data_IF_934045974410
#
_entry.id   IF_934045974410
#
_cell.length_a   1.000
_cell.length_b   1.000
_cell.length_c   1.000
_cell.angle_alpha   90.00
_cell.angle_beta   90.00
_cell.angle_gamma   90.00
#
_symmetry.space_group_name_H-M   'P 1'
#
loop_
_entity.id
_entity.type
_entity.pdbx_description
1 polymer ?
#
# COMPACT_ATOMS: atom_id res chain seq x y z
N UNK A 1 -11.45 -10.66 9.16
CA UNK A 1 -10.37 -11.39 9.42
C UNK A 1 -9.41 -11.76 8.44
N UNK A 2 -8.36 -12.02 8.55
CA UNK A 2 -6.60 -12.28 7.94
C UNK A 2 -6.98 -13.18 7.34
N UNK A 3 -6.62 -13.91 6.07
CA UNK A 3 -6.58 -15.08 5.26
C UNK A 3 -5.17 -15.54 4.99
N UNK A 4 -4.49 -16.61 5.64
CA UNK A 4 -3.45 -17.00 5.29
C UNK A 4 -3.39 -18.33 4.57
N UNK A 5 -2.18 -18.24 3.16
CA UNK A 5 -2.32 -19.16 2.36
C UNK A 5 -1.18 -20.13 3.52
N UNK A 6 -1.54 -21.50 3.21
CA UNK A 6 -0.59 -22.43 4.01
C UNK A 6 0.68 -22.56 3.21
N UNK A 7 1.33 -22.43 2.47
CA UNK A 7 2.41 -21.86 1.90
C UNK A 7 3.28 -20.67 2.86
N UNK A 8 2.51 -19.91 3.17
CA UNK A 8 2.82 -18.65 3.96
C UNK A 8 2.56 -18.70 5.60
N UNK A 9 1.72 -19.77 5.72
CA UNK A 9 1.61 -20.53 7.39
C UNK A 9 2.93 -21.16 7.64
N UNK A 10 3.14 -22.07 6.77
CA UNK A 10 4.55 -23.15 6.74
C UNK A 10 5.73 -21.85 7.05
N UNK A 11 6.04 -21.21 6.35
CA UNK A 11 7.28 -20.38 6.62
C UNK A 11 7.11 -19.67 7.70
N UNK A 12 6.19 -19.22 8.54
CA UNK A 12 5.96 -18.17 9.54
C UNK A 12 6.48 -19.26 10.93
N UNK A 13 6.03 -20.54 10.56
CA UNK A 13 6.42 -21.53 11.82
C UNK A 13 7.60 -21.89 11.35
N UNK A 14 8.48 -21.77 10.24
CA UNK A 14 10.06 -22.31 9.94
C UNK A 14 10.90 -21.15 9.89
N UNK A 15 10.75 -20.35 9.94
CA UNK A 15 11.84 -19.00 10.02
C UNK A 15 11.64 -18.20 10.78
N UNK A 16 13.12 -17.90 11.63
CA UNK A 16 13.51 -17.32 12.78
C UNK A 16 12.96 -16.21 12.32
N UNK A 17 13.65 -15.08 10.63
CA UNK A 17 13.45 -13.79 10.53
C UNK A 17 12.81 -13.91 9.17
N UNK A 18 12.04 -12.69 8.99
CA UNK A 18 11.42 -12.92 7.97
C UNK A 18 11.64 -11.53 6.70
N UNK A 19 11.90 -11.67 5.43
CA UNK A 19 11.96 -10.89 4.40
C UNK A 19 10.87 -10.36 4.17
N UNK A 20 10.45 -9.16 4.60
CA UNK A 20 9.05 -8.51 3.95
C UNK A 20 9.23 -6.77 3.71
N UNK A 21 8.06 -6.56 2.98
CA UNK A 21 7.56 -5.26 2.56
C UNK A 21 6.27 -4.91 2.75
N UNK A 22 6.08 -3.45 2.47
CA UNK A 22 4.70 -3.08 2.06
C UNK A 22 4.42 -3.14 0.87
N UNK A 23 3.45 -3.34 0.38
CA UNK A 23 2.63 -3.27 -0.77
C UNK A 23 1.69 -2.22 -0.74
N UNK A 24 1.05 -1.72 -1.67
CA UNK A 24 0.06 -0.67 -1.99
C UNK A 24 -0.91 -1.04 -2.91
N UNK A 25 -2.39 -1.20 -2.27
CA UNK A 25 -3.40 -1.75 -3.98
C UNK A 25 -4.19 -0.23 -3.80
N UNK A 26 -4.26 0.59 -4.27
CA UNK A 26 -4.94 1.66 -4.38
C UNK A 26 -6.09 1.73 -5.96
N UNK A 27 -7.53 1.64 -5.44
CA UNK A 27 -8.49 1.66 -6.30
C UNK A 27 -9.49 2.80 -6.18
N UNK A 28 -9.25 3.93 -7.38
CA UNK A 28 -9.97 5.07 -7.51
C UNK A 28 -11.61 4.82 -7.47
N UNK A 29 -12.24 6.07 -7.15
CA UNK A 29 -13.68 5.67 -7.55
C UNK A 29 -14.18 5.27 -8.87
N UNK A 30 -13.41 5.51 -9.97
CA UNK A 30 -13.64 5.70 -10.91
C UNK A 30 -13.24 4.23 -11.61
N UNK A 31 -12.98 3.19 -10.83
CA UNK A 31 -12.80 1.91 -11.02
C UNK A 31 -11.00 1.42 -11.28
N UNK A 32 -10.31 2.69 -11.82
CA UNK A 32 -8.78 1.75 -11.88
C UNK A 32 -8.28 1.73 -11.40
N UNK A 33 -7.43 0.79 -10.84
CA UNK A 33 -6.43 0.51 -10.09
C UNK A 33 -5.06 0.69 -10.01
N UNK A 34 -4.29 0.62 -9.12
CA UNK A 34 -3.18 1.30 -9.52
C UNK A 34 -2.17 -0.07 -8.52
N UNK A 35 -1.15 0.04 -8.18
CA UNK A 35 -0.56 -1.41 -7.45
C UNK A 35 1.50 -0.85 -6.89
N UNK A 36 1.80 -0.27 -5.69
CA UNK A 36 2.98 0.28 -5.57
C UNK A 36 3.62 -1.00 -4.74
N UNK A 37 4.53 -0.89 -5.16
CA UNK A 37 5.80 -1.73 -4.05
C UNK A 37 6.49 -0.75 -3.06
N UNK A 38 6.86 -0.48 -1.71
CA UNK A 38 7.45 0.22 -1.17
C UNK A 38 8.93 -0.98 -0.71
N UNK A 39 9.63 -0.88 -1.46
CA UNK A 39 10.75 -1.90 -1.71
C UNK A 39 11.56 -1.13 -2.60
N UNK A 40 13.29 -2.29 -2.70
CA UNK A 40 14.29 -1.84 -3.80
C UNK A 40 13.95 -2.41 -5.52
N UNK A 41 12.97 -3.39 -5.34
CA UNK A 41 12.74 -4.06 -6.88
C UNK A 41 10.86 -3.88 -7.05
N UNK A 42 10.88 -4.02 -8.35
CA UNK A 42 9.17 -4.65 -8.34
C UNK A 42 8.62 -6.18 -7.73
N UNK A 43 7.85 -5.84 -7.01
CA UNK A 43 7.03 -7.19 -6.49
C UNK A 43 5.83 -8.27 -7.64
N UNK A 44 5.85 -9.43 -7.87
CA UNK A 44 5.26 -9.87 -8.79
C UNK A 44 4.43 -11.19 -7.66
N UNK A 45 3.01 -10.86 -7.69
CA UNK A 45 2.39 -12.12 -7.13
C UNK A 45 0.85 -12.07 -7.81
N UNK A 46 0.48 -13.27 -8.14
CA UNK A 46 -0.57 -13.74 -8.38
C UNK A 46 -0.67 -13.27 -9.76
N UNK A 47 -0.09 -12.51 -10.64
CA UNK A 47 0.00 -12.19 -11.92
C UNK A 47 0.50 -10.72 -12.02
N UNK A 48 -0.05 -10.22 -10.93
CA UNK A 48 0.07 -8.39 -10.40
C UNK A 48 1.30 -8.05 -10.11
N UNK A 49 1.72 -7.09 -10.99
CA UNK A 49 3.31 -6.36 -10.91
C UNK A 49 3.17 -4.95 -9.62
N UNK A 50 3.58 -4.64 -8.53
CA UNK A 50 3.64 -4.00 -7.87
C UNK A 50 5.07 -2.89 -8.25
N UNK A 51 4.64 -2.17 -8.38
CA UNK A 51 5.56 -1.40 -8.86
C UNK A 51 6.58 -0.88 -7.85
N UNK A 52 7.85 -0.37 -7.80
CA UNK A 52 8.41 0.23 -6.90
C UNK A 52 9.41 1.98 -7.74
N UNK A 53 8.94 1.85 -8.57
CA UNK A 53 9.92 2.72 -9.66
C UNK A 53 9.17 4.29 -9.18
N UNK A 54 7.88 4.66 -9.13
CA UNK A 54 7.01 5.41 -9.85
C UNK A 54 7.35 6.67 -7.78
N UNK A 55 6.24 5.96 -7.07
CA UNK A 55 6.41 6.79 -5.65
C UNK A 55 6.80 6.37 -5.10
N UNK A 56 7.17 7.04 -3.96
CA UNK A 56 8.29 6.72 -2.57
C UNK A 56 6.76 6.68 -1.49
N UNK A 57 6.72 5.53 -0.52
CA UNK A 57 5.94 5.73 0.36
C UNK A 57 6.22 5.82 1.96
N UNK A 58 5.81 6.32 2.87
CA UNK A 58 5.87 6.26 4.21
C UNK A 58 4.15 6.13 4.71
N UNK A 59 4.40 5.45 5.75
CA UNK A 59 3.03 5.09 6.41
C UNK A 59 3.50 5.18 7.90
N UNK A 60 2.41 5.21 8.86
CA UNK A 60 2.47 5.74 9.87
C UNK A 60 2.37 3.99 10.41
N UNK A 61 2.99 3.82 11.58
CA UNK A 61 3.09 2.42 12.35
C UNK A 61 1.88 2.22 12.86
N UNK A 62 1.54 0.69 12.84
CA UNK A 62 0.42 -0.23 13.00
C UNK A 62 0.68 -1.10 14.25
N UNK A 63 0.44 -0.46 15.44
CA UNK A 63 0.74 -1.90 16.44
C UNK A 63 -0.72 -2.97 16.11
N UNK A 64 0.15 -4.38 15.99
CA UNK A 64 -1.06 -5.13 16.52
C UNK A 64 -0.50 -6.11 17.54
N UNK A 65 -1.15 -5.54 18.32
CA UNK A 65 -0.64 -5.87 19.52
C UNK A 65 -2.20 -5.97 20.48
N UNK A 66 -3.32 -6.21 19.79
CA UNK A 66 -4.35 -6.96 20.47
C UNK A 66 -5.36 -5.57 20.61
N UNK A 67 -4.98 -4.67 20.61
CA UNK A 67 -5.28 -3.32 20.98
C UNK A 67 -6.73 -3.14 19.82
N UNK A 68 -7.54 -2.31 20.28
CA UNK A 68 -8.76 -2.05 19.32
C UNK A 68 -8.13 -1.86 17.48
N UNK A 69 -8.94 -1.82 16.93
CA UNK A 69 -8.60 -1.90 15.50
C UNK A 69 -8.30 -0.35 15.13
N UNK A 70 -7.31 -0.10 14.53
CA UNK A 70 -7.00 0.77 14.07
C UNK A 70 -8.24 1.62 13.11
N UNK A 71 -8.42 3.40 13.37
CA UNK A 71 -9.36 3.81 12.38
C UNK A 71 -9.30 4.57 11.47
N UNK A 72 -7.86 5.21 11.23
CA UNK A 72 -7.23 5.61 10.29
C UNK A 72 -5.88 5.60 9.95
N UNK A 73 -5.24 5.37 9.21
CA UNK A 73 -3.86 5.64 8.73
C UNK A 73 -3.20 6.65 8.00
N UNK A 74 -2.31 7.23 8.81
CA UNK A 74 -1.75 8.34 7.06
C UNK A 74 -0.66 7.45 6.56
N UNK A 75 -0.51 7.99 5.35
CA UNK A 75 0.02 7.34 4.15
C UNK A 75 0.94 8.77 3.72
N UNK A 76 1.80 9.15 3.83
CA UNK A 76 2.98 9.89 2.74
C UNK A 76 3.29 9.36 1.64
N UNK A 77 2.92 9.93 0.42
CA UNK A 77 3.53 9.75 -0.98
C UNK A 77 4.53 10.70 -1.11
N UNK A 78 5.87 10.22 -1.71
CA UNK A 78 6.55 11.44 -2.41
C UNK A 78 6.84 11.18 -3.86
N UNK A 79 6.48 12.19 -5.09
CA UNK A 79 6.88 12.16 -5.95
C UNK A 79 7.82 12.86 -6.45
N UNK A 80 8.29 12.72 -7.83
CA UNK A 80 8.82 13.43 -9.07
C UNK A 80 7.63 14.53 -9.43
N UNK A 81 8.13 15.91 -10.24
CA UNK A 81 7.64 16.36 -10.64
C UNK A 81 6.83 15.99 -11.61
N UNK A 82 7.15 15.07 -12.64
CA UNK A 82 6.75 14.49 -14.03
C UNK A 82 5.86 13.22 -13.92
N UNK A 83 5.48 12.55 -12.39
CA UNK A 83 4.90 11.44 -11.66
C UNK A 83 3.75 11.84 -12.25
N UNK A 84 2.80 10.53 -13.00
CA UNK A 84 1.53 10.84 -13.02
C UNK A 84 0.84 9.72 -12.69
N UNK A 85 -0.38 9.64 -11.56
CA UNK A 85 -1.29 8.56 -11.92
C UNK A 85 -1.97 8.56 -13.06
N UNK A 86 -2.17 7.22 -13.90
CA UNK A 86 -2.91 7.69 -15.23
C UNK A 86 -2.31 8.61 -16.51
N UNK A 87 -2.95 9.45 -16.77
CA UNK A 87 -2.48 10.24 -17.49
C UNK A 87 -2.34 11.55 -17.00
N UNK A 88 -3.03 11.44 -15.68
CA UNK A 88 -3.05 12.62 -15.01
C UNK A 88 -1.64 13.36 -13.79
N UNK A 89 -1.01 14.21 -14.19
CA UNK A 89 0.21 14.55 -13.07
C UNK A 89 -0.60 14.56 -11.24
N UNK A 90 0.45 13.92 -11.07
CA UNK A 90 -0.43 13.23 -9.56
C UNK A 90 -0.55 14.47 -8.74
N UNK A 91 0.34 15.35 -8.77
CA UNK A 91 -0.25 16.48 -7.77
C UNK A 91 -1.25 17.37 -7.99
N UNK A 92 -2.14 17.40 -9.82
CA UNK A 92 -3.04 17.50 -9.82
C UNK A 92 -4.04 16.75 -9.66
N UNK A 93 -3.81 15.66 -9.44
CA UNK A 93 -5.08 14.35 -9.25
C UNK A 93 -5.52 14.51 -8.14
N UNK A 94 -4.41 14.87 -7.11
CA UNK A 94 -4.14 14.90 -6.02
C UNK A 94 -5.15 16.42 -5.45
N UNK A 95 -4.83 17.59 -6.08
CA UNK A 95 -5.44 18.65 -6.10
C UNK A 95 -7.44 18.76 -6.64
N UNK A 96 -7.35 18.21 -7.56
CA UNK A 96 -8.26 17.87 -7.93
C UNK A 96 -9.37 16.91 -7.56
N UNK A 97 -8.73 16.05 -6.26
CA UNK A 97 -9.99 15.15 -5.47
C UNK A 97 -9.85 13.69 -5.99
N UNK A 98 -9.03 13.54 -7.22
CA UNK A 98 -9.16 12.36 -7.58
C UNK A 98 -8.87 10.79 -6.89
N UNK A 99 -8.01 11.11 -6.04
CA UNK A 99 -7.91 10.19 -5.13
C UNK A 99 -8.91 10.25 -3.77
N UNK A 100 -9.55 11.13 -3.80
CA UNK A 100 -10.71 11.09 -2.65
C UNK A 100 -11.69 9.84 -3.04
N UNK A 101 -12.51 9.08 -1.64
CA UNK A 101 -13.06 8.12 -1.92
C UNK A 101 -12.87 6.90 -2.76
N UNK A 102 -11.00 6.67 -2.99
CA UNK A 102 -11.09 5.40 -3.51
C UNK A 102 -10.66 4.54 -1.97
N UNK A 103 -10.14 3.30 -2.24
CA UNK A 103 -9.76 2.73 -1.30
C UNK A 103 -8.37 2.12 -1.47
N UNK A 104 -7.77 2.61 -0.67
CA UNK A 104 -6.27 1.63 -0.33
C UNK A 104 -5.93 0.73 0.81
N UNK A 105 -5.21 -0.07 0.08
CA UNK A 105 -5.31 -1.68 0.64
C UNK A 105 -3.63 -1.90 1.07
N UNK A 106 -3.40 -1.87 2.81
CA UNK A 106 -1.77 -2.17 2.42
C UNK A 106 -1.46 -3.53 3.05
N UNK A 107 -0.67 -4.09 1.92
CA UNK A 107 -0.24 -5.61 2.65
C UNK A 107 0.87 -5.76 3.10
N UNK A 108 1.23 -6.86 3.53
CA UNK A 108 3.02 -6.82 3.86
C UNK A 108 3.01 -8.45 3.10
N UNK A 109 4.24 -8.14 2.01
CA UNK A 109 4.70 -9.26 1.04
C UNK A 109 6.29 -10.03 1.93
N UNK A 110 5.48 -11.19 2.17
CA UNK A 110 7.03 -11.77 2.23
C UNK A 110 7.50 -12.54 1.35
N UNK A 111 9.12 -13.02 1.94
CA UNK A 111 9.70 -13.72 0.50
C UNK A 111 10.38 -14.56 1.31
N UNK A 112 10.54 -15.61 0.34
CA UNK A 112 11.55 -16.96 0.51
C UNK A 112 12.18 -17.18 -0.85
N UNK A 113 13.70 -17.10 -0.68
CA UNK A 113 14.48 -17.14 -1.97
C UNK A 113 14.13 -16.05 -3.07
N UNK A 114 14.02 -14.59 -2.56
CA UNK A 114 14.31 -13.74 -3.44
C UNK A 114 12.74 -13.65 -4.39
N UNK A 115 11.39 -14.47 -3.85
CA UNK A 115 10.50 -14.88 -4.54
C UNK A 115 9.36 -14.63 -3.60
N UNK A 116 7.97 -13.95 -4.15
CA UNK A 116 7.48 -13.29 -3.01
C UNK A 116 6.29 -14.69 -2.91
N UNK A 117 6.13 -15.13 -1.40
CA UNK A 117 5.87 -16.35 -1.27
C UNK A 117 4.03 -15.94 -0.67
N UNK A 118 3.76 -14.42 -0.34
CA UNK A 118 2.61 -14.42 0.13
C UNK A 118 2.00 -12.96 0.46
N UNK A 119 1.01 -12.42 0.55
CA UNK A 119 0.92 -11.32 1.39
C UNK A 119 -0.26 -11.56 2.47
N UNK A 120 0.15 -10.81 3.16
CA UNK A 120 -1.27 -10.45 4.60
C UNK A 120 -2.20 -9.19 4.57
N UNK A 121 -2.95 -8.81 4.39
CA UNK A 121 -3.67 -7.79 4.48
C UNK A 121 -3.83 -7.08 5.74
N UNK A 122 -2.89 -5.72 5.97
CA UNK A 122 -2.83 -5.23 7.48
C UNK A 122 -3.32 -4.17 7.55
N UNK A 123 -4.30 -3.29 6.72
CA UNK A 123 -5.04 -2.39 6.94
C UNK A 123 -5.41 -2.19 5.49
N UNK A 124 -7.09 -1.45 5.30
CA UNK A 124 -7.66 -1.17 4.09
C UNK A 124 -8.87 -0.40 4.78
N UNK A 125 -8.46 1.03 3.70
CA UNK A 125 -9.64 1.65 4.34
C UNK A 125 -9.95 2.91 2.75
N UNK A 126 -10.92 3.60 3.29
CA UNK A 126 -10.77 4.74 2.37
C UNK A 126 -10.00 5.84 2.26
N UNK A 127 -9.51 6.32 1.10
CA UNK A 127 -8.52 7.24 0.83
C UNK A 127 -9.49 8.92 0.86
N UNK A 128 -8.26 9.83 1.44
CA UNK A 128 -8.83 11.16 1.68
C UNK A 128 -7.53 12.02 1.10
N UNK A 129 -7.07 13.03 0.87
CA UNK A 129 -5.80 13.83 0.86
C UNK A 129 -6.18 14.73 2.22
N UNK A 130 -5.63 14.48 2.72
CA UNK A 130 -5.07 15.29 4.21
C UNK A 130 -4.35 16.67 3.66
N UNK A 131 -3.30 16.97 3.47
CA UNK A 131 -1.94 17.74 2.85
C UNK A 131 -1.41 17.53 1.74
N UNK A 132 -1.47 18.22 0.62
CA UNK A 132 -0.68 18.14 -0.33
C UNK A 132 -0.04 20.04 -0.77
N UNK A 133 1.29 19.60 -0.65
CA UNK A 133 2.14 20.60 -1.24
C UNK A 133 3.65 20.17 -1.52
N UNK A 134 4.63 20.57 -2.77
CA UNK A 134 5.68 20.29 -2.89
C UNK A 134 6.02 18.86 -3.35
N UNK A 135 6.58 18.22 -3.71
CA UNK A 135 6.37 16.71 -4.27
C UNK A 135 5.95 15.82 -3.11
N UNK A 136 5.19 15.83 -1.41
CA UNK A 136 4.72 15.55 -0.98
C UNK A 136 2.97 15.47 -0.71
N UNK A 137 2.23 14.25 -0.59
CA UNK A 137 0.64 14.27 -0.77
C UNK A 137 0.74 13.23 0.98
N UNK A 138 0.57 13.63 1.89
CA UNK A 138 -0.28 13.14 3.54
C UNK A 138 -1.49 12.15 2.40
N UNK A 139 -1.84 11.08 2.92
CA UNK A 139 -3.23 10.51 2.46
C UNK A 139 -3.91 10.09 4.20
N UNK A 140 -5.06 10.63 4.14
CA UNK A 140 -5.65 9.88 5.76
C UNK A 140 -6.66 8.61 5.05
N UNK A 141 -6.36 7.68 5.61
CA UNK A 141 -6.78 6.57 5.06
C UNK A 141 -7.69 5.62 6.42
N UNK A 142 -8.96 5.94 6.55
CA UNK A 142 -10.01 5.22 6.85
C UNK A 142 -10.93 4.61 6.72
N UNK A 143 -10.30 3.66 8.40
CA UNK A 143 -11.13 2.05 8.10
C UNK A 143 -12.43 2.14 8.03
N UNK A 144 -13.06 1.38 6.84
CA UNK A 144 -14.72 0.88 6.36
C UNK A 144 -14.90 -0.17 7.32
N UNK A 145 -15.75 0.00 8.21
CA UNK A 145 -15.97 -1.61 8.92
C UNK A 145 -17.99 -0.90 8.91
#
# INVERSE_FOLDING_TARGET
>A
MKKVSDSLMNYFVNEKSFLCCDLYQLALENGKKYFFASYDADVVFNGITYSHKTFKFKRDQIQLNGEPSVDSLGVTIYCEPDDKIGDIPFIKACHDGVLDQGTLTLYKAYFDNNKCIGLLEVFSGRTEVDTSGGLAVKLKVKSVL
#
